data_IF_391129346942
#
_entry.id   IF_391129346942
#
_cell.length_a   1.000
_cell.length_b   1.000
_cell.length_c   1.000
_cell.angle_alpha   90.00
_cell.angle_beta   90.00
_cell.angle_gamma   90.00
#
_symmetry.space_group_name_H-M   'P 1'
#
loop_
_entity.id
_entity.type
_entity.pdbx_description
1 polymer ?
#
# COMPACT_ATOMS: atom_id res chain seq x y z
N UNK A 1 1.30 -34.36 -14.03
CA UNK A 1 1.93 -33.15 -13.31
C UNK A 1 1.64 -33.15 -11.97
N UNK A 2 1.95 -32.89 -10.81
CA UNK A 2 1.69 -32.63 -9.75
C UNK A 2 1.14 -30.64 -9.36
N UNK A 3 -0.30 -31.17 -8.93
CA UNK A 3 -0.86 -29.76 -8.59
C UNK A 3 -0.44 -28.60 -7.61
N UNK A 4 0.54 -27.95 -8.19
CA UNK A 4 1.37 -26.86 -7.29
C UNK A 4 0.18 -26.75 -5.76
N UNK A 5 1.06 -26.94 -4.88
CA UNK A 5 -0.08 -26.44 -3.39
C UNK A 5 0.12 -25.27 -2.92
N UNK A 6 -1.42 -24.77 -2.88
CA UNK A 6 -1.63 -22.90 -2.92
C UNK A 6 -2.02 -22.60 -1.04
N UNK A 7 -1.49 -21.83 -0.76
CA UNK A 7 -1.91 -21.51 0.55
C UNK A 7 -2.77 -19.77 0.47
N UNK A 8 -4.23 -19.88 0.50
CA UNK A 8 -4.86 -18.81 0.50
C UNK A 8 -4.91 -17.88 1.59
N UNK A 9 -4.27 -16.84 1.63
CA UNK A 9 -3.89 -16.20 3.25
C UNK A 9 -5.26 -15.12 3.14
N UNK A 10 -5.82 -14.85 3.89
CA UNK A 10 -7.07 -14.06 4.09
C UNK A 10 -6.73 -13.29 5.86
N UNK A 11 -6.39 -12.18 5.84
CA UNK A 11 -6.28 -11.01 6.60
C UNK A 11 -7.97 -10.52 7.19
N UNK A 12 -8.29 -10.50 8.38
CA UNK A 12 -9.13 -10.19 9.26
C UNK A 12 -9.49 -9.10 10.43
N UNK A 13 -9.97 -8.61 10.64
CA UNK A 13 -9.86 -7.01 11.39
C UNK A 13 -11.14 -6.53 11.21
N UNK A 14 -12.24 -6.60 12.24
CA UNK A 14 -13.57 -6.13 12.65
C UNK A 14 -14.25 -6.61 11.07
N UNK A 15 -14.01 -7.54 10.12
CA UNK A 15 -14.73 -7.24 8.49
C UNK A 15 -15.72 -8.84 8.76
N UNK A 16 -16.63 -9.04 9.53
CA UNK A 16 -16.78 -10.19 9.43
C UNK A 16 -17.85 -10.95 8.02
N UNK A 17 -18.32 -9.71 7.86
CA UNK A 17 -19.32 -9.99 6.95
C UNK A 17 -18.85 -10.15 5.49
N UNK A 18 -17.43 -9.27 5.14
CA UNK A 18 -16.78 -9.37 4.04
C UNK A 18 -16.06 -10.69 3.91
N UNK A 19 -15.65 -10.98 5.32
CA UNK A 19 -14.69 -12.35 5.09
C UNK A 19 -15.44 -13.58 4.84
N UNK A 20 -16.96 -13.38 5.28
CA UNK A 20 -17.61 -14.57 4.81
C UNK A 20 -17.95 -14.69 3.42
N UNK A 21 -18.52 -13.58 2.96
CA UNK A 21 -18.28 -13.44 1.73
C UNK A 21 -17.52 -13.70 0.69
N UNK A 22 -16.13 -13.45 1.08
CA UNK A 22 -14.62 -14.23 0.44
C UNK A 22 -14.44 -15.05 0.35
N UNK A 23 -14.69 -15.81 1.62
CA UNK A 23 -14.46 -17.47 2.08
C UNK A 23 -15.68 -18.09 0.91
N UNK A 24 -16.83 -17.71 1.13
CA UNK A 24 -18.20 -18.37 0.04
C UNK A 24 -17.52 -18.59 -1.48
N UNK A 25 -16.75 -17.38 -2.18
CA UNK A 25 -16.13 -17.47 -3.39
C UNK A 25 -14.79 -18.10 -3.01
N UNK A 26 -14.51 -18.15 -2.71
CA UNK A 26 -13.39 -18.81 -2.62
C UNK A 26 -13.12 -20.45 -2.30
N UNK A 27 -13.99 -20.83 -1.67
CA UNK A 27 -14.57 -22.18 -1.84
C UNK A 27 -15.38 -22.31 -2.91
N UNK A 28 -15.61 -21.97 -4.07
CA UNK A 28 -16.11 -22.36 -5.37
C UNK A 28 -15.18 -21.85 -6.39
N UNK A 29 -13.79 -21.75 -6.05
CA UNK A 29 -12.58 -22.35 -6.61
C UNK A 29 -12.66 -23.10 -7.16
N UNK A 30 -12.11 -23.67 -8.76
CA UNK A 30 -11.83 -24.99 -9.69
C UNK A 30 -10.39 -25.57 -9.18
N UNK A 31 -9.65 -24.39 -8.83
CA UNK A 31 -8.47 -25.14 -8.19
C UNK A 31 -8.62 -25.93 -7.31
N UNK A 32 -8.13 -27.26 -7.47
CA UNK A 32 -8.24 -28.24 -6.12
C UNK A 32 -7.44 -28.51 -5.16
N UNK A 33 -5.93 -28.15 -5.43
CA UNK A 33 -5.20 -28.15 -4.64
C UNK A 33 -4.55 -27.17 -3.26
N UNK A 34 -5.39 -26.23 -2.73
CA UNK A 34 -5.56 -25.29 -1.90
C UNK A 34 -6.21 -25.52 -0.44
N UNK A 35 -5.34 -24.56 0.49
CA UNK A 35 -5.65 -24.29 1.85
C UNK A 35 -5.83 -22.95 2.32
N UNK A 36 -6.88 -23.07 2.84
CA UNK A 36 -7.60 -21.34 3.42
C UNK A 36 -6.65 -21.62 4.75
N UNK A 37 -6.25 -19.95 5.27
CA UNK A 37 -5.55 -19.69 6.70
C UNK A 37 -6.55 -18.17 6.66
N UNK A 38 -7.12 -18.22 7.20
CA UNK A 38 -7.48 -16.78 7.94
C UNK A 38 -6.81 -16.31 9.11
N UNK A 39 -6.71 -15.67 8.92
CA UNK A 39 -6.09 -14.35 10.23
C UNK A 39 -6.26 -14.03 10.85
N UNK A 40 -7.44 -14.20 12.28
CA UNK A 40 -8.28 -13.36 12.62
C UNK A 40 -6.84 -11.85 13.49
N UNK A 41 -6.71 -10.88 13.09
CA UNK A 41 -6.20 -9.64 13.50
C UNK A 41 -6.24 -8.82 14.40
N UNK A 42 -6.90 -9.53 15.83
CA UNK A 42 -6.92 -9.13 16.59
C UNK A 42 -8.42 -8.24 17.13
N UNK A 43 -9.84 -8.89 16.49
CA UNK A 43 -10.98 -8.17 15.63
C UNK A 43 -11.45 -8.15 17.85
N UNK A 44 -12.90 -7.23 17.34
CA UNK A 44 -13.55 -7.34 18.75
C UNK A 44 -14.97 -7.56 18.11
N UNK A 45 -15.15 -8.00 17.04
CA UNK A 45 -16.62 -8.33 16.80
C UNK A 45 -16.94 -10.09 16.86
N UNK A 46 -18.08 -10.55 16.21
CA UNK A 46 -18.16 -12.38 16.91
C UNK A 46 -17.02 -13.11 15.21
N UNK A 47 -15.94 -12.17 14.57
CA UNK A 47 -15.71 -12.66 13.27
C UNK A 47 -15.16 -14.38 13.86
N UNK A 48 -14.20 -14.40 14.98
CA UNK A 48 -13.64 -16.01 15.56
C UNK A 48 -14.64 -16.66 15.29
N UNK A 49 -15.46 -16.21 16.25
CA UNK A 49 -16.59 -17.82 16.38
C UNK A 49 -17.70 -17.89 15.53
N UNK A 50 -18.03 -16.96 14.72
CA UNK A 50 -18.69 -17.30 13.40
C UNK A 50 -17.86 -17.75 12.46
N UNK A 51 -16.42 -17.78 11.81
CA UNK A 51 -15.62 -18.02 10.73
C UNK A 51 -15.41 -19.63 11.54
N UNK A 52 -15.06 -20.20 12.47
CA UNK A 52 -14.99 -20.86 13.24
C UNK A 52 -15.90 -22.11 13.21
N UNK A 53 -16.68 -21.67 13.34
CA UNK A 53 -17.98 -22.44 13.53
C UNK A 53 -18.59 -22.31 11.53
N UNK A 54 -18.92 -21.82 10.81
CA UNK A 54 -18.82 -21.75 9.52
C UNK A 54 -18.27 -22.00 8.38
N UNK A 55 -16.46 -22.28 8.56
CA UNK A 55 -15.68 -22.92 7.68
C UNK A 55 -14.93 -24.12 8.81
N UNK A 56 -15.27 -24.47 9.24
CA UNK A 56 -14.55 -25.62 10.35
C UNK A 56 -13.05 -26.02 9.61
N UNK A 57 -13.20 -26.09 8.19
CA UNK A 57 -12.02 -26.66 8.00
C UNK A 57 -11.08 -25.73 7.26
N UNK A 58 -11.23 -24.47 7.53
CA UNK A 58 -10.19 -23.00 7.46
C UNK A 58 -9.16 -23.24 8.59
N UNK A 59 -7.91 -22.80 8.34
CA UNK A 59 -6.99 -22.74 9.55
C UNK A 59 -7.27 -21.65 10.03
N UNK A 60 -7.63 -21.45 10.85
CA UNK A 60 -7.92 -19.68 11.77
C UNK A 60 -7.01 -19.72 12.66
N UNK A 61 -5.75 -18.38 12.68
CA UNK A 61 -5.12 -18.36 13.81
C UNK A 61 -5.56 -16.89 13.91
N UNK A 62 -5.31 -17.20 15.24
CA UNK A 62 -5.75 -15.19 16.30
C UNK A 62 -4.72 -14.90 16.84
N UNK A 63 -4.51 -13.58 16.65
CA UNK A 63 -3.85 -12.35 17.00
C UNK A 63 -4.34 -11.83 18.08
N UNK A 64 -3.55 -11.59 19.14
CA UNK A 64 -4.08 -11.04 20.47
C UNK A 64 -4.30 -9.20 20.25
N UNK A 65 -3.84 -8.86 18.66
CA UNK A 65 -3.57 -7.69 18.67
C UNK A 65 -3.33 -7.29 17.25
N UNK A 66 -3.95 -6.24 16.60
CA UNK A 66 -3.85 -5.67 15.55
C UNK A 66 -2.59 -5.27 14.88
N UNK A 67 -1.82 -6.45 14.62
CA UNK A 67 -0.22 -6.47 13.59
C UNK A 67 -0.29 -5.38 12.33
N UNK A 68 -1.08 -5.20 11.95
CA UNK A 68 -1.52 -4.53 10.67
C UNK A 68 -1.36 -5.37 9.83
N UNK A 69 -1.65 -4.98 8.14
CA UNK A 69 -1.08 -5.79 7.00
C UNK A 69 -0.32 -6.67 6.89
N UNK A 70 0.81 -5.97 7.45
CA UNK A 70 2.19 -6.73 6.82
C UNK A 70 2.25 -8.04 7.95
N UNK A 71 2.34 -7.28 9.29
CA UNK A 71 2.34 -8.20 10.60
C UNK A 71 1.59 -9.90 10.58
N UNK A 72 0.11 -9.27 9.85
CA UNK A 72 -0.72 -10.42 9.94
C UNK A 72 -0.43 -11.36 9.07
N UNK A 73 -0.36 -10.99 7.70
CA UNK A 73 -0.07 -11.89 6.40
C UNK A 73 1.02 -12.67 7.02
N UNK A 74 2.06 -12.01 7.57
CA UNK A 74 3.75 -12.65 8.01
C UNK A 74 3.17 -13.50 8.94
N UNK A 75 2.73 -13.81 9.96
CA UNK A 75 2.21 -14.96 10.23
C UNK A 75 1.46 -16.60 9.94
N UNK A 76 0.67 -15.95 8.68
CA UNK A 76 0.03 -17.10 7.99
C UNK A 76 0.98 -17.61 6.91
N UNK A 77 2.06 -16.36 6.12
CA UNK A 77 3.22 -16.53 5.46
C UNK A 77 4.08 -17.79 6.05
N UNK A 78 4.41 -17.34 7.42
CA UNK A 78 5.47 -18.00 7.89
C UNK A 78 4.53 -20.35 8.23
N UNK A 79 3.80 -20.02 8.82
CA UNK A 79 2.76 -21.08 8.54
C UNK A 79 2.73 -21.43 7.26
N UNK A 80 2.59 -21.26 6.56
CA UNK A 80 2.13 -21.58 4.83
C UNK A 80 3.83 -22.19 4.37
N UNK A 81 4.91 -21.94 4.92
CA UNK A 81 6.12 -22.21 4.36
C UNK A 81 6.12 -23.43 5.27
N UNK A 82 6.50 -23.14 6.39
CA UNK A 82 6.07 -25.10 7.47
C UNK A 82 5.87 -26.00 6.73
N UNK A 83 3.99 -25.34 6.38
CA UNK A 83 3.37 -26.18 5.98
C UNK A 83 3.58 -27.09 4.06
N UNK A 84 4.68 -26.74 3.44
CA UNK A 84 4.82 -26.95 2.44
C UNK A 84 4.13 -26.38 1.34
N UNK A 85 4.09 -24.97 1.07
CA UNK A 85 3.40 -24.28 0.43
C UNK A 85 4.42 -24.48 -0.84
N UNK A 86 3.99 -24.15 -2.15
CA UNK A 86 4.85 -24.28 -3.26
C UNK A 86 4.03 -22.37 -3.94
N UNK A 87 3.22 -22.07 -3.29
CA UNK A 87 2.72 -20.32 -3.71
C UNK A 87 1.59 -20.15 -2.24
N UNK A 88 1.92 -18.69 -2.07
CA UNK A 88 1.00 -18.33 -1.49
C UNK A 88 -0.04 -17.17 -2.06
N UNK A 89 -1.21 -17.04 -2.00
CA UNK A 89 -2.37 -16.25 -2.46
C UNK A 89 -2.55 -15.24 -1.02
N UNK A 90 -1.93 -13.94 -0.96
CA UNK A 90 -2.41 -13.36 -0.19
C UNK A 90 -3.97 -12.46 -0.39
N UNK A 91 -4.91 -12.59 0.25
CA UNK A 91 -6.32 -12.16 -0.47
C UNK A 91 -6.84 -10.94 0.52
N UNK A 92 -7.11 -9.83 0.20
CA UNK A 92 -8.14 -9.17 1.20
C UNK A 92 -9.49 -9.69 1.34
N UNK A 93 -10.16 -9.82 2.59
CA UNK A 93 -11.48 -10.28 2.93
C UNK A 93 -12.07 -9.58 2.50
N UNK A 94 -11.61 -8.31 1.79
CA UNK A 94 -13.39 -7.78 1.05
C UNK A 94 -13.28 -7.68 -0.68
N UNK A 95 -13.01 -8.83 -0.65
CA UNK A 95 -13.07 -9.27 -2.04
C UNK A 95 -13.56 -10.46 -2.78
N UNK A 96 -14.08 -10.53 -4.06
CA UNK A 96 -14.98 -11.77 -4.53
C UNK A 96 -14.23 -12.13 -5.44
N UNK A 97 -13.62 -13.30 -5.72
CA UNK A 97 -13.08 -14.43 -6.92
C UNK A 97 -13.81 -15.14 -8.11
N UNK A 98 -13.30 -14.87 -9.08
CA UNK A 98 -13.88 -15.80 -9.75
C UNK A 98 -13.26 -17.22 -9.76
N UNK A 99 -14.36 -18.11 -10.14
CA UNK A 99 -14.32 -19.60 -9.87
C UNK A 99 -12.99 -20.30 -10.54
N UNK A 100 -12.59 -19.36 -11.91
CA UNK A 100 -11.08 -20.06 -12.54
C UNK A 100 -10.19 -19.09 -12.15
N UNK A 101 -10.12 -17.73 -11.41
CA UNK A 101 -9.09 -16.96 -10.93
C UNK A 101 -7.93 -17.43 -10.69
N UNK A 102 -7.83 -18.66 -9.63
CA UNK A 102 -6.68 -18.83 -9.22
C UNK A 102 -6.02 -20.22 -10.06
N UNK A 103 -6.42 -20.76 -10.89
CA UNK A 103 -5.86 -21.84 -12.40
C UNK A 103 -5.10 -21.04 -13.04
N UNK A 104 -5.79 -19.67 -13.31
CA UNK A 104 -5.43 -18.96 -14.79
C UNK A 104 -3.74 -17.74 -13.78
N UNK A 105 -3.82 -17.21 -12.55
CA UNK A 105 -3.01 -17.09 -11.80
C UNK A 105 -1.79 -18.08 -11.55
N UNK A 106 -1.81 -19.41 -11.65
CA UNK A 106 -1.07 -20.09 -11.24
C UNK A 106 -0.58 -20.89 -12.99
N UNK A 107 -0.82 -20.49 -13.49
CA UNK A 107 -0.73 -20.90 -15.27
C UNK A 107 -0.21 -19.79 -15.42
N UNK A 108 -0.26 -18.59 -14.53
CA UNK A 108 0.75 -17.57 -15.78
C UNK A 108 1.52 -18.03 -14.36
N UNK A 109 1.71 -18.02 -13.53
CA UNK A 109 2.96 -18.05 -12.72
C UNK A 109 4.17 -18.84 -13.37
N UNK A 110 3.64 -20.59 -13.84
CA UNK A 110 3.82 -21.78 -13.94
C UNK A 110 4.67 -21.46 -15.56
N UNK A 111 4.41 -20.05 -16.13
CA UNK A 111 5.02 -19.81 -16.94
C UNK A 111 6.70 -19.53 -17.71
N UNK A 112 7.07 -19.30 -16.78
CA UNK A 112 8.85 -19.11 -16.64
C UNK A 112 9.22 -19.03 -15.23
N UNK A 113 10.42 -19.10 -14.45
CA UNK A 113 10.78 -19.49 -13.51
C UNK A 113 10.98 -17.79 -12.88
N UNK A 114 11.47 -17.01 -13.96
CA UNK A 114 11.34 -15.33 -13.72
C UNK A 114 10.79 -14.99 -13.13
N UNK A 115 8.95 -15.55 -13.18
CA UNK A 115 8.29 -14.51 -12.35
C UNK A 115 8.06 -15.08 -11.23
N UNK A 116 7.89 -14.15 -10.13
CA UNK A 116 7.85 -14.22 -8.60
C UNK A 116 6.54 -13.26 -8.30
N UNK A 117 6.33 -12.72 -8.49
CA UNK A 117 4.81 -12.40 -8.56
C UNK A 117 4.02 -12.09 -9.07
N UNK A 118 2.29 -12.41 -9.05
CA UNK A 118 1.10 -12.76 -10.06
C UNK A 118 0.23 -12.04 -9.41
N UNK A 119 -0.58 -10.79 -9.70
CA UNK A 119 -1.80 -10.46 -9.55
C UNK A 119 -2.91 -10.66 -10.86
N UNK A 120 -4.34 -10.85 -10.24
CA UNK A 120 -5.31 -11.05 -10.97
C UNK A 120 -5.45 -9.09 -11.74
N UNK A 121 -6.26 -9.04 -12.66
CA UNK A 121 -7.25 -7.69 -12.45
C UNK A 121 -8.08 -7.48 -11.68
N UNK A 122 -7.98 -6.46 -11.27
CA UNK A 122 -9.00 -6.27 -9.95
C UNK A 122 -9.88 -5.11 -10.39
N UNK A 123 -11.23 -5.12 -10.21
CA UNK A 123 -12.62 -4.65 -10.62
C UNK A 123 -12.95 -4.38 -9.30
N UNK A 124 -13.91 -3.99 -9.58
CA UNK A 124 -14.46 -2.57 -8.44
C UNK A 124 -15.81 -3.69 -8.35
N UNK A 125 -16.23 -3.78 -6.63
CA UNK A 125 -17.39 -4.86 -6.86
C UNK A 125 -18.67 -4.25 -7.16
N UNK A 126 -18.96 -3.30 -6.81
CA UNK A 126 -20.25 -2.50 -7.21
C UNK A 126 -20.01 -2.09 -8.73
N UNK A 127 -18.97 -2.24 -9.46
CA UNK A 127 -18.71 -1.74 -10.93
C UNK A 127 -18.31 -2.68 -11.34
N UNK A 128 -18.46 -4.05 -11.46
CA UNK A 128 -17.56 -5.52 -12.33
C UNK A 128 -17.57 -5.13 -13.72
N UNK A 129 -17.67 -3.80 -14.41
CA UNK A 129 -16.67 -3.95 -15.85
C UNK A 129 -15.95 -3.02 -15.98
N UNK A 130 -16.11 -2.13 -14.63
CA UNK A 130 -14.33 -1.38 -14.25
C UNK A 130 -13.44 -1.98 -13.97
N UNK A 131 -12.33 -1.84 -14.51
CA UNK A 131 -11.39 -2.05 -13.47
C UNK A 131 -10.48 -0.71 -12.56
N UNK A 132 -10.64 -1.67 -11.32
CA UNK A 132 -9.55 -0.77 -10.05
C UNK A 132 -8.33 -0.43 -10.36
N UNK A 133 -7.55 -1.84 -10.92
CA UNK A 133 -6.50 -2.02 -10.64
C UNK A 133 -6.29 -2.96 -11.76
N UNK A 134 -4.80 -2.64 -12.85
CA UNK A 134 -4.22 -4.03 -13.01
C UNK A 134 -2.75 -3.89 -12.98
N UNK A 135 -2.47 -2.71 -12.38
CA UNK A 135 -0.55 -2.72 -11.98
C UNK A 135 -0.12 -1.40 -11.90
N UNK A 136 0.63 -1.12 -11.21
CA UNK A 136 1.46 0.32 -11.12
C UNK A 136 2.88 0.54 -11.57
N UNK A 137 3.18 1.34 -12.36
CA UNK A 137 4.57 1.49 -12.05
C UNK A 137 4.71 2.75 -11.48
N UNK A 138 6.85 2.61 -11.16
CA UNK A 138 7.54 3.56 -10.53
C UNK A 138 8.27 4.60 -11.84
N UNK A 139 8.25 5.74 -11.20
CA UNK A 139 9.02 6.41 -12.00
C UNK A 139 10.29 6.63 -11.82
N UNK A 140 11.23 6.23 -11.31
CA UNK A 140 12.35 6.48 -10.96
C UNK A 140 13.38 7.96 -11.09
N UNK A 141 12.98 8.59 -12.28
CA UNK A 141 13.16 9.81 -12.31
C UNK A 141 12.83 10.90 -11.88
N UNK A 142 11.16 10.84 -11.89
CA UNK A 142 10.00 12.15 -11.50
C UNK A 142 9.73 11.56 -10.02
N UNK A 143 10.21 10.47 -9.63
CA UNK A 143 9.79 9.46 -8.24
C UNK A 143 8.88 10.04 -8.13
N UNK A 144 7.78 9.25 -8.80
CA UNK A 144 6.33 9.15 -8.52
C UNK A 144 5.85 7.79 -8.91
N UNK A 145 4.80 6.77 -8.30
CA UNK A 145 4.25 6.25 -8.57
C UNK A 145 2.67 6.21 -9.07
N UNK A 146 2.34 5.50 -10.02
CA UNK A 146 1.42 5.96 -11.00
C UNK A 146 0.27 4.50 -10.94
N UNK A 147 -0.87 4.73 -10.58
CA UNK A 147 -1.67 3.41 -10.80
C UNK A 147 -1.86 3.07 -11.87
N UNK A 148 -2.10 1.82 -12.53
CA UNK A 148 -2.95 1.56 -14.16
C UNK A 148 -4.55 1.03 -14.21
N UNK A 149 -5.24 1.53 -14.38
CA UNK A 149 -6.88 0.75 -14.80
C UNK A 149 -7.18 0.85 -16.16
N UNK A 150 -6.25 0.64 -16.94
CA UNK A 150 -6.65 0.12 -18.63
C UNK A 150 -4.69 -0.62 -18.52
N UNK A 151 -6.01 -1.65 -19.31
CA UNK A 151 -5.23 -2.67 -20.18
C UNK A 151 -4.78 -2.42 -21.40
N UNK A 152 -4.88 -1.52 -22.22
CA UNK A 152 -3.75 -0.86 -23.09
C UNK A 152 -2.74 -0.28 -22.76
N UNK A 153 -2.71 0.79 -21.49
CA UNK A 153 -2.25 1.33 -20.71
C UNK A 153 -0.96 0.68 -20.28
N UNK A 154 -1.10 -0.86 -19.14
CA UNK A 154 -0.50 -1.95 -18.93
C UNK A 154 0.22 -2.52 -19.80
N UNK A 155 -0.38 -2.62 -21.19
CA UNK A 155 0.54 -3.30 -22.13
C UNK A 155 1.99 -2.11 -22.83
N UNK A 156 1.84 -1.07 -22.54
CA UNK A 156 2.70 -0.15 -23.11
C UNK A 156 3.44 -0.31 -21.56
N UNK A 157 3.31 -0.11 -20.57
CA UNK A 157 4.17 0.17 -19.55
C UNK A 157 5.07 -1.18 -19.27
N UNK A 158 4.08 -2.43 -19.57
CA UNK A 158 5.39 -3.73 -18.99
C UNK A 158 6.09 -3.79 -20.22
N UNK A 159 6.55 -3.14 -21.41
CA UNK A 159 7.36 -3.25 -22.35
C UNK A 159 8.74 -2.55 -21.83
N UNK A 160 8.42 -1.59 -20.95
CA UNK A 160 9.44 -0.07 -20.88
C UNK A 160 9.78 -0.45 -19.17
N UNK A 161 9.03 -1.10 -18.68
CA UNK A 161 9.17 -0.70 -17.40
C UNK A 161 8.58 -1.79 -16.16
N UNK A 162 9.30 -2.43 -14.96
CA UNK A 162 8.84 -2.90 -13.94
C UNK A 162 7.58 -3.02 -13.50
N UNK A 163 6.30 -3.75 -13.28
CA UNK A 163 5.40 -3.14 -12.45
C UNK A 163 5.27 -3.80 -11.31
N UNK A 164 4.89 -2.72 -10.01
CA UNK A 164 4.26 -3.30 -8.83
C UNK A 164 2.81 -3.40 -8.93
N UNK A 165 2.79 -4.54 -7.67
CA UNK A 165 1.15 -5.17 -7.81
C UNK A 165 0.81 -4.54 -6.45
N UNK A 166 -0.57 -4.96 -6.07
CA UNK A 166 -1.17 -4.45 -4.60
C UNK A 166 -1.11 -5.50 -4.16
N UNK A 167 -1.16 -5.79 -2.50
CA UNK A 167 -1.50 -6.55 -1.89
C UNK A 167 -2.72 -7.04 -1.81
N UNK A 168 -3.99 -6.81 -2.54
CA UNK A 168 -5.47 -6.84 -2.47
C UNK A 168 -5.53 -8.62 -2.71
N UNK A 169 -4.67 -8.86 -3.80
CA UNK A 169 -4.73 -9.80 -4.85
C UNK A 169 -3.87 -10.38 -4.99
N UNK A 170 -2.25 -10.94 -3.85
CA UNK A 170 -1.24 -10.82 -4.31
C UNK A 170 -0.67 -12.18 -4.80
N UNK A 171 0.05 -12.96 -5.41
CA UNK A 171 0.23 -14.57 -5.93
C UNK A 171 1.88 -14.45 -5.62
N UNK A 172 2.40 -15.34 -4.86
CA UNK A 172 3.89 -15.20 -4.63
C UNK A 172 3.98 -16.96 -4.41
N UNK A 173 5.18 -17.14 -5.06
CA UNK A 173 6.50 -18.17 -5.01
C UNK A 173 6.98 -18.49 -3.54
N UNK A 174 7.30 -19.66 -3.09
CA UNK A 174 7.82 -20.24 -2.07
C UNK A 174 9.34 -19.71 -2.66
N UNK A 175 9.83 -19.53 -3.69
CA UNK A 175 11.65 -19.25 -3.35
C UNK A 175 11.70 -18.22 -3.47
N UNK A 176 10.51 -17.01 -3.89
CA UNK A 176 10.67 -15.91 -3.71
C UNK A 176 10.56 -15.18 -2.13
N UNK A 177 9.76 -15.99 -1.16
CA UNK A 177 10.10 -16.40 0.09
C UNK A 177 11.16 -16.29 0.54
N UNK A 178 11.89 -17.34 -0.08
CA UNK A 178 13.01 -17.91 0.64
C UNK A 178 14.67 -17.03 -0.10
N UNK A 179 14.36 -15.95 -1.15
CA UNK A 179 15.27 -15.46 -1.57
C UNK A 179 15.16 -14.21 -0.98
N UNK A 180 13.65 -13.31 -0.65
CA UNK A 180 13.30 -12.33 -0.42
C UNK A 180 12.95 -11.96 0.80
N UNK A 181 12.46 -12.74 1.47
CA UNK A 181 11.89 -12.68 2.82
C UNK A 181 10.45 -12.48 2.61
N UNK A 182 9.87 -11.97 3.71
CA UNK A 182 8.49 -11.66 4.23
C UNK A 182 8.21 -10.14 3.77
N UNK A 183 7.30 -9.70 4.22
CA UNK A 183 6.69 -8.38 4.52
C UNK A 183 7.42 -7.55 5.52
N UNK A 184 7.85 -5.85 4.67
CA UNK A 184 8.44 -5.59 5.60
C UNK A 184 7.87 -4.71 6.52
N UNK A 185 7.44 -5.64 8.34
CA UNK A 185 6.60 -5.44 9.02
C UNK A 185 7.17 -3.73 9.40
N UNK A 186 7.95 -3.05 9.13
CA UNK A 186 8.10 -1.34 9.52
C UNK A 186 6.70 -0.73 9.07
N UNK A 187 6.31 -0.75 7.94
CA UNK A 187 5.53 -0.14 7.11
C UNK A 187 3.94 -0.76 7.61
N UNK A 188 3.20 -1.91 8.48
CA UNK A 188 2.62 -1.85 9.33
C UNK A 188 1.19 -1.83 8.41
N UNK A 189 0.88 -1.13 7.18
CA UNK A 189 -0.29 -0.72 6.27
C UNK A 189 -0.12 0.03 5.09
N UNK A 190 -0.03 0.16 4.19
CA UNK A 190 0.14 0.74 2.74
C UNK A 190 1.83 1.14 2.49
N UNK A 191 2.44 0.93 1.53
CA UNK A 191 3.43 1.00 0.55
C UNK A 191 4.05 -0.01 1.41
N UNK A 192 3.56 -1.34 1.56
CA UNK A 192 4.64 -2.66 1.50
C UNK A 192 4.71 -3.39 0.28
N UNK A 193 3.42 -3.09 -0.39
CA UNK A 193 3.14 -3.89 -1.29
C UNK A 193 3.91 -3.66 -2.82
N UNK A 194 4.33 -2.48 -2.45
CA UNK A 194 5.33 -1.37 -3.54
C UNK A 194 6.73 -1.89 -2.94
N UNK A 195 7.16 -1.80 -2.12
CA UNK A 195 8.18 -2.13 -1.48
C UNK A 195 8.81 -3.84 -1.81
N UNK A 196 7.35 -4.12 -1.46
CA UNK A 196 7.62 -5.90 -1.97
C UNK A 196 7.92 -6.03 -3.17
N UNK A 197 6.88 -5.40 -4.37
CA UNK A 197 7.18 -5.68 -5.17
C UNK A 197 8.66 -5.45 -5.88
N UNK A 198 9.28 -3.74 -5.25
CA UNK A 198 10.25 -3.93 -5.62
C UNK A 198 11.42 -4.30 -5.47
N UNK A 199 11.73 -5.02 -4.09
CA UNK A 199 12.68 -6.01 -3.56
C UNK A 199 12.63 -7.42 -4.73
N UNK A 200 11.41 -7.94 -4.94
CA UNK A 200 11.15 -8.72 -5.43
C UNK A 200 11.72 -9.09 -7.13
N UNK A 201 11.56 -7.25 -7.69
CA UNK A 201 12.26 -6.89 -9.07
C UNK A 201 13.46 -6.58 -9.03
N UNK A 202 14.17 -6.07 -8.10
CA UNK A 202 15.49 -6.21 -7.60
C UNK A 202 16.38 -7.37 -7.56
N UNK A 203 15.79 -8.58 -7.32
CA UNK A 203 16.37 -9.99 -7.48
C UNK A 203 16.40 -10.93 -8.31
N UNK A 204 15.87 -9.91 -9.63
CA UNK A 204 15.87 -10.33 -11.12
C UNK A 204 14.48 -11.08 -11.06
N UNK A 205 13.67 -10.97 -10.29
CA UNK A 205 12.85 -11.54 -10.95
C UNK A 205 11.07 -10.70 -11.45
N UNK A 206 10.43 -10.77 -12.26
CA UNK A 206 9.31 -10.25 -12.53
C UNK A 206 7.83 -10.27 -12.15
N UNK A 207 7.44 -8.97 -11.97
CA UNK A 207 6.04 -8.97 -11.38
C UNK A 207 4.96 -8.67 -12.62
N UNK A 208 3.67 -9.38 -12.75
CA UNK A 208 3.26 -9.59 -14.13
C UNK A 208 1.40 -10.00 -13.65
N UNK A 209 0.49 -9.45 -14.04
CA UNK A 209 -0.65 -9.17 -14.38
C UNK A 209 -1.16 -10.66 -15.10
N UNK A 210 -2.15 -11.25 -14.51
CA UNK A 210 -2.54 -11.91 -15.58
C UNK A 210 -3.90 -11.35 -15.86
N UNK A 211 -4.06 -10.98 -17.25
CA UNK A 211 -5.26 -10.07 -17.42
C UNK A 211 -6.35 -10.92 -17.39
N UNK A 212 -6.51 -12.43 -17.52
CA UNK A 212 -7.87 -13.26 -17.78
C UNK A 212 -8.56 -13.43 -16.47
N UNK A 213 -7.51 -13.34 -15.10
CA UNK A 213 -8.40 -13.63 -13.78
C UNK A 213 -8.22 -12.45 -13.31
N UNK A 214 -9.72 -12.64 -12.70
CA UNK A 214 -10.30 -11.56 -12.19
C UNK A 214 -10.39 -11.61 -10.79
N UNK A 215 -10.72 -10.45 -10.06
CA UNK A 215 -11.11 -10.59 -8.33
C UNK A 215 -11.91 -8.89 -8.27
N UNK A 216 -12.90 -9.19 -7.92
CA UNK A 216 -13.59 -7.93 -7.37
C UNK A 216 -13.23 -7.22 -5.85
N UNK A 217 -13.25 -6.22 -5.61
CA UNK A 217 -12.94 -5.74 -4.36
C UNK A 217 -13.58 -4.80 -4.45
N UNK A 218 -13.87 -4.44 -2.66
CA UNK A 218 -15.10 -3.55 -2.24
C UNK A 218 -14.25 -2.42 -2.27
N UNK A 219 -13.03 -2.58 -1.61
CA UNK A 219 -12.09 -1.37 -1.09
C UNK A 219 -12.85 -0.45 -0.06
N UNK A 220 -12.13 -0.11 1.27
CA UNK A 220 -12.33 0.80 2.34
C UNK A 220 -12.95 0.14 3.44
N UNK A 221 -13.38 -1.35 3.49
CA UNK A 221 -14.33 -1.77 4.40
C UNK A 221 -13.39 -1.41 5.92
N UNK A 222 -12.07 -1.49 6.21
CA UNK A 222 -11.12 -1.52 6.88
C UNK A 222 -10.83 0.29 7.65
N UNK A 223 -11.17 0.89 6.99
CA UNK A 223 -10.12 2.16 7.24
C UNK A 223 -11.42 3.17 6.87
N UNK A 224 -12.66 3.30 7.32
CA UNK A 224 -13.31 4.57 7.87
C UNK A 224 -13.62 5.50 6.21
N UNK A 225 -12.53 5.47 5.54
CA UNK A 225 -12.96 6.06 4.44
C UNK A 225 -11.25 6.61 3.96
N UNK A 226 -11.84 6.94 2.59
CA UNK A 226 -9.91 7.23 2.28
C UNK A 226 -9.14 8.33 2.78
N UNK A 227 -9.69 9.06 3.81
CA UNK A 227 -8.69 9.81 4.38
C UNK A 227 -9.13 10.34 5.84
N UNK A 228 -9.11 9.10 6.25
CA UNK A 228 -9.02 8.56 7.99
C UNK A 228 -7.76 9.13 8.35
N UNK A 229 -7.48 9.50 9.36
CA UNK A 229 -6.48 9.67 10.04
C UNK A 229 -5.32 8.68 10.10
N UNK A 230 -5.80 7.51 10.18
CA UNK A 230 -4.81 6.58 10.08
C UNK A 230 -4.38 6.38 9.40
N UNK A 231 -4.81 6.09 8.00
CA UNK A 231 -4.73 6.10 6.76
C UNK A 231 -3.45 7.20 6.05
N UNK A 232 -3.71 8.02 6.56
CA UNK A 232 -3.32 9.66 6.09
C UNK A 232 -1.77 9.99 6.91
N UNK A 233 -1.53 9.15 8.19
CA UNK A 233 -0.33 9.22 9.10
C UNK A 233 0.57 7.83 7.77
N UNK A 234 -0.09 6.77 7.55
CA UNK A 234 0.64 5.74 7.54
C UNK A 234 1.13 5.88 6.17
N UNK A 235 0.34 6.46 5.02
CA UNK A 235 0.38 6.90 3.71
C UNK A 235 1.74 7.79 3.56
N UNK A 236 1.79 8.80 4.46
CA UNK A 236 2.62 10.07 4.70
C UNK A 236 3.79 9.16 5.19
N UNK A 237 3.62 8.62 6.28
CA UNK A 237 4.98 7.69 6.46
C UNK A 237 5.95 6.98 5.89
N UNK A 238 4.78 6.49 4.66
CA UNK A 238 5.12 4.71 4.53
C UNK A 238 6.19 5.47 3.46
N UNK A 239 5.45 6.32 2.51
CA UNK A 239 5.77 6.98 1.24
C UNK A 239 6.96 7.43 1.20
N UNK A 240 7.55 7.97 2.63
CA UNK A 240 8.95 8.42 2.69
C UNK A 240 9.79 7.49 3.34
N UNK A 241 9.64 6.54 3.50
CA UNK A 241 10.24 5.35 4.05
C UNK A 241 10.96 4.27 2.61
N UNK A 242 9.33 4.14 1.99
CA UNK A 242 9.64 3.56 0.42
C UNK A 242 10.66 4.73 -0.60
N UNK A 243 10.57 5.65 -0.36
CA UNK A 243 11.95 6.94 -1.09
C UNK A 243 13.07 6.44 -0.99
N UNK A 244 13.50 7.02 0.73
CA UNK A 244 14.51 7.05 1.12
C UNK A 244 15.15 5.60 1.36
N UNK A 245 14.46 4.71 1.42
CA UNK A 245 15.43 3.27 1.45
C UNK A 245 16.09 2.80 -0.08
N UNK A 246 15.01 3.49 -1.50
CA UNK A 246 15.81 2.71 -2.35
C UNK A 246 16.24 4.09 -2.99
N UNK A 247 16.43 5.21 -2.86
CA UNK A 247 17.39 6.26 -2.99
C UNK A 247 18.59 6.21 -2.53
N UNK A 248 19.74 6.88 -3.45
CA UNK A 248 21.42 6.88 -3.00
C UNK A 248 21.62 8.46 -3.28
N UNK A 249 22.76 8.98 -2.56
CA UNK A 249 23.51 10.06 -2.51
C UNK A 249 22.58 11.22 -2.32
N UNK A 250 22.96 11.96 -3.18
CA UNK A 250 22.14 13.65 -3.62
C UNK A 250 20.68 13.54 -3.53
N UNK A 251 20.19 12.59 -4.36
CA UNK A 251 18.70 11.88 -4.46
C UNK A 251 17.79 11.75 -3.32
N UNK A 252 18.50 11.07 -2.52
CA UNK A 252 17.66 11.41 -1.12
C UNK A 252 17.58 12.57 -0.73
N UNK A 253 18.56 13.47 -0.68
CA UNK A 253 18.12 14.90 -0.01
C UNK A 253 17.30 16.28 -1.06
N UNK A 254 17.15 15.94 -2.29
CA UNK A 254 16.01 16.16 -3.03
C UNK A 254 14.49 15.62 -3.22
N UNK A 255 14.97 14.42 -2.45
CA UNK A 255 13.32 13.93 -2.23
C UNK A 255 13.05 14.07 -0.98
N UNK A 256 13.69 14.35 0.00
CA UNK A 256 13.38 14.77 1.13
C UNK A 256 13.12 16.32 1.11
N UNK A 257 13.50 17.21 0.32
CA UNK A 257 12.71 18.71 0.40
C UNK A 257 11.66 18.11 -0.61
N UNK A 258 11.26 17.40 -1.52
CA UNK A 258 10.12 17.53 -2.28
C UNK A 258 8.88 16.60 -1.30
N UNK A 259 9.47 15.82 -0.32
CA UNK A 259 8.81 15.05 0.35
C UNK A 259 8.24 15.99 1.97
N UNK A 260 8.71 17.20 2.01
CA UNK A 260 8.45 18.36 3.39
C UNK A 260 7.47 19.26 2.74
N UNK A 261 8.01 19.32 1.42
CA UNK A 261 6.88 20.29 0.03
C UNK A 261 5.53 19.71 0.25
N UNK A 262 5.28 18.44 0.05
CA UNK A 262 4.46 17.48 -0.47
C UNK A 262 3.20 17.86 1.05
N UNK A 263 3.77 17.16 1.71
CA UNK A 263 3.49 17.35 3.51
C UNK A 263 3.19 18.18 3.65
N UNK A 264 3.08 19.58 3.71
CA UNK A 264 3.12 20.60 4.13
C UNK A 264 1.86 20.90 2.86
N UNK A 265 1.82 20.58 1.57
CA UNK A 265 0.36 20.77 0.67
C UNK A 265 -0.48 20.10 0.96
N UNK A 266 -0.11 18.80 1.13
CA UNK A 266 -1.64 17.77 1.74
C UNK A 266 -2.20 17.95 3.10
N UNK A 267 -1.31 18.53 3.64
CA UNK A 267 -2.05 18.54 5.09
C UNK A 267 -2.66 20.45 4.93
N UNK A 268 -2.19 20.98 4.57
CA UNK A 268 -3.23 22.11 4.70
C UNK A 268 -4.28 22.00 3.78
N UNK A 269 -4.38 20.97 2.35
CA UNK A 269 -5.51 20.68 1.63
C UNK A 269 -6.32 19.92 2.68
N UNK A 270 -5.83 19.74 3.42
CA UNK A 270 -6.55 19.00 4.25
C UNK A 270 -7.47 19.47 6.01
N UNK A 271 -7.06 20.47 5.88
CA UNK A 271 -7.18 21.27 7.28
C UNK A 271 -8.35 22.04 7.13
N UNK A 272 -8.87 22.62 6.59
CA UNK A 272 -10.13 23.05 6.51
C UNK A 272 -11.45 21.68 6.77
N UNK A 273 -11.41 20.62 5.58
CA UNK A 273 -12.34 19.50 6.17
C UNK A 273 -12.29 18.91 6.92
N UNK A 274 -10.64 18.24 7.46
CA UNK A 274 -10.09 17.08 7.97
C UNK A 274 -8.87 17.20 8.91
N UNK A 275 -9.25 18.22 9.94
CA UNK A 275 -8.40 18.80 10.91
C UNK A 275 -7.56 17.64 11.43
N UNK A 276 -8.17 16.41 11.96
CA UNK A 276 -7.41 14.96 12.58
C UNK A 276 -6.87 14.81 11.53
N UNK A 277 -7.04 14.59 10.14
CA UNK A 277 -6.32 13.83 9.08
C UNK A 277 -5.17 14.98 8.49
N UNK A 278 -5.02 16.43 8.78
CA UNK A 278 -4.04 17.19 8.67
C UNK A 278 -3.16 17.10 9.72
N UNK A 279 -3.68 16.88 11.21
CA UNK A 279 -2.52 16.75 12.18
C UNK A 279 -1.97 15.06 11.93
N UNK A 280 -2.88 13.93 11.75
CA UNK A 280 -2.34 12.40 11.24
C UNK A 280 -0.82 13.29 10.16
N UNK A 281 -1.42 13.67 9.14
CA UNK A 281 -0.01 13.97 7.98
C UNK A 281 1.34 14.52 9.15
N UNK A 282 1.55 15.18 9.58
CA UNK A 282 2.57 15.97 10.17
C UNK A 282 3.19 15.00 11.19
N UNK A 283 2.21 14.46 12.01
CA UNK A 283 2.52 12.93 13.00
C UNK A 283 3.52 12.10 12.41
N UNK A 284 2.55 11.74 10.75
CA UNK A 284 3.28 10.31 9.84
C UNK A 284 4.62 10.90 9.33
N UNK A 285 4.87 12.35 9.34
CA UNK A 285 6.24 12.71 8.45
C UNK A 285 7.00 13.00 9.33
N UNK A 286 6.67 13.18 10.63
CA UNK A 286 7.22 12.96 11.98
C UNK A 286 8.25 11.79 12.65
N UNK A 287 7.28 11.43 12.50
CA UNK A 287 7.65 9.33 12.56
C UNK A 287 8.81 8.90 11.67
N UNK A 288 8.52 9.05 10.13
CA UNK A 288 9.49 9.26 9.32
C UNK A 288 10.63 9.74 8.65
N UNK A 289 10.55 10.86 9.67
CA UNK A 289 11.90 11.55 9.66
C UNK A 289 12.81 11.14 10.90
N UNK A 290 12.16 9.86 11.80
CA UNK A 290 12.74 9.60 12.86
C UNK A 290 12.85 8.17 13.30
N UNK A 291 12.52 7.95 11.90
CA UNK A 291 12.47 6.22 11.56
C UNK A 291 11.40 5.43 12.11
N UNK A 292 10.52 5.89 13.12
CA UNK A 292 9.78 4.74 13.70
C UNK A 292 8.44 4.36 12.86
N UNK A 293 8.82 2.86 12.97
CA UNK A 293 7.68 2.16 11.88
C UNK A 293 7.24 1.78 12.85
N UNK A 294 5.95 0.35 12.04
CA UNK A 294 5.10 -0.11 13.01
C UNK A 294 3.46 0.52 13.26
N UNK A 295 2.25 0.23 14.15
CA UNK A 295 1.50 1.12 14.24
C UNK A 295 1.70 2.31 14.76
N UNK A 296 1.02 3.31 14.28
CA UNK A 296 0.67 4.59 15.05
C UNK A 296 0.72 4.48 16.40
N UNK A 297 2.18 5.08 17.12
CA UNK A 297 1.98 5.12 18.22
C UNK A 297 2.07 6.36 18.60
N UNK A 298 0.32 7.50 18.85
CA UNK A 298 0.11 8.39 19.62
C UNK A 298 1.19 9.77 20.63
N UNK A 299 1.35 8.77 20.84
CA UNK A 299 2.39 8.83 22.28
C UNK A 299 3.84 10.07 21.37
N UNK A 300 4.22 9.02 20.68
CA UNK A 300 5.15 10.11 19.90
C UNK A 300 4.92 11.26 18.78
N UNK A 301 4.26 11.79 19.09
CA UNK A 301 3.26 13.06 17.89
C UNK A 301 4.30 13.91 18.31
N UNK A 302 4.15 14.89 16.78
CA UNK A 302 4.83 15.87 16.70
C UNK A 302 4.38 17.26 17.85
N UNK A 303 5.02 17.79 18.54
CA UNK A 303 4.47 19.01 19.69
C UNK A 303 3.95 20.08 19.00
N UNK A 304 2.31 20.31 19.01
CA UNK A 304 1.80 21.15 18.92
C UNK A 304 2.64 22.57 18.82
N UNK A 305 3.68 23.20 19.47
CA UNK A 305 4.39 24.35 19.28
C UNK A 305 5.28 23.86 17.66
N UNK A 306 5.37 23.16 17.35
CA UNK A 306 6.53 22.89 16.08
C UNK A 306 5.17 22.60 14.84
N UNK A 307 3.78 22.19 15.35
CA UNK A 307 2.77 21.93 14.24
C UNK A 307 2.42 23.49 13.92
N UNK A 308 2.47 24.40 14.96
CA UNK A 308 2.06 26.00 14.64
C UNK A 308 3.13 26.83 14.11
N UNK A 309 4.18 26.22 14.34
CA UNK A 309 5.18 26.99 12.76
C UNK A 309 4.90 26.62 11.77
N UNK A 310 5.11 24.84 11.11
CA UNK A 310 4.84 24.17 9.78
C UNK A 310 3.55 25.24 9.48
N UNK A 311 2.22 24.74 10.28
CA UNK A 311 1.05 26.30 9.85
C UNK A 311 1.37 27.38 9.30
N UNK A 312 2.13 28.25 10.06
CA UNK A 312 2.29 29.50 10.25
C UNK A 312 2.95 29.75 8.33
N UNK A 313 4.46 28.94 8.60
CA UNK A 313 4.97 28.83 7.68
C UNK A 313 4.78 28.60 5.94
N UNK A 314 3.50 27.84 6.61
CA UNK A 314 2.52 27.44 5.14
C UNK A 314 1.39 28.41 4.72
N UNK A 315 1.58 29.43 5.95
CA UNK A 315 -0.12 30.51 5.95
C UNK A 315 0.14 31.15 4.46
N UNK A 316 1.56 31.71 5.33
CA UNK A 316 2.59 33.26 4.69
C UNK A 316 2.44 32.92 3.02
N UNK A 317 2.71 31.49 2.20
CA UNK A 317 3.26 31.56 0.99
C UNK A 317 2.78 30.54 0.31
N UNK A 318 1.36 29.84 -0.30
CA UNK A 318 1.18 28.74 -1.14
C UNK A 318 2.25 29.10 -2.15
N UNK A 319 2.63 29.74 -3.06
CA UNK A 319 3.56 29.76 -3.93
C UNK A 319 5.16 29.10 -3.37
N UNK A 320 5.39 29.49 -2.23
CA UNK A 320 6.78 29.01 -1.99
C UNK A 320 7.21 27.52 -2.00
N UNK A 321 5.78 26.57 -1.66
CA UNK A 321 6.01 25.30 -1.34
C UNK A 321 5.72 24.91 -2.79
N UNK A 322 4.91 25.15 -4.11
CA UNK A 322 4.86 25.10 -5.03
C UNK A 322 6.06 24.95 -6.23
N UNK A 323 6.45 25.94 -5.76
CA UNK A 323 7.71 26.39 -6.89
C UNK A 323 8.89 25.50 -5.95
N UNK A 324 9.20 25.68 -4.85
CA UNK A 324 10.31 24.92 -4.05
C UNK A 324 9.98 23.10 -4.99
N UNK A 325 8.91 22.71 -5.35
CA UNK A 325 8.62 21.36 -5.69
C UNK A 325 9.24 21.73 -7.99
N UNK A 326 8.66 22.80 -8.41
CA UNK A 326 9.23 22.54 -9.37
C UNK A 326 10.31 22.87 -9.74
N UNK A 327 11.43 23.20 -8.61
CA UNK A 327 12.78 23.74 -8.99
C UNK A 327 13.45 25.13 -8.61
N UNK A 328 12.45 25.96 -8.45
CA UNK A 328 12.69 27.14 -9.47
C UNK A 328 12.98 28.26 -7.84
N UNK A 329 13.24 27.54 -7.15
CA UNK A 329 13.80 28.43 -5.58
C UNK A 329 14.62 29.94 -5.52
N UNK A 330 15.39 30.14 -6.71
CA UNK A 330 16.09 30.92 -7.18
C UNK A 330 15.20 32.32 -7.55
N UNK A 331 14.01 32.21 -8.26
CA UNK A 331 13.05 32.96 -8.86
C UNK A 331 12.19 33.42 -8.04
N UNK A 332 11.92 32.62 -7.09
CA UNK A 332 11.05 32.94 -6.13
C UNK A 332 11.77 33.89 -4.99
N UNK A 333 12.43 33.48 -4.06
CA UNK A 333 13.30 34.28 -3.54
C UNK A 333 13.27 35.66 -3.83
N UNK A 334 13.73 36.05 -5.57
CA UNK A 334 14.09 37.30 -6.11
C UNK A 334 12.54 37.72 -6.43
N UNK A 335 11.16 37.28 -6.64
CA UNK A 335 9.70 37.79 -6.37
C UNK A 335 9.55 38.13 -5.37
N UNK A 336 9.48 36.79 -4.29
CA UNK A 336 9.08 37.67 -3.30
C UNK A 336 9.82 38.67 -2.29
N UNK A 337 11.32 38.87 -2.33
CA UNK A 337 11.78 39.96 -2.23
C UNK A 337 11.38 41.23 -2.79
N UNK A 338 11.00 41.16 -4.06
CA UNK A 338 10.55 42.52 -4.88
C UNK A 338 9.24 42.72 -4.15
N UNK A 339 7.94 41.92 -3.68
CA UNK A 339 6.82 41.96 -3.61
C UNK A 339 7.04 42.29 -1.49
N UNK A 340 8.03 41.99 -1.21
CA UNK A 340 7.93 42.06 0.55
C UNK A 340 8.79 43.92 0.41
N UNK A 341 9.55 44.47 -0.63
CA UNK A 341 10.11 45.32 -0.78
C UNK A 341 9.72 46.84 -0.91
N UNK A 342 8.27 45.86 -2.27
CA UNK A 342 7.08 46.79 -2.29
C UNK A 342 6.12 47.58 -1.43
N UNK A 343 6.04 46.07 -0.38
CA UNK A 343 4.58 46.54 0.63
C UNK A 343 5.13 47.09 1.84
N UNK A 344 6.32 47.11 1.89
CA UNK A 344 6.62 47.41 2.95
C UNK A 344 8.16 48.53 3.33
N UNK A 345 8.82 48.82 1.72
CA UNK A 345 9.37 50.02 1.81
C UNK A 345 8.96 50.87 1.20
N UNK A 346 7.63 50.90 0.72
CA UNK A 346 6.75 52.25 -0.29
C UNK A 346 5.96 53.04 0.67
N UNK A 347 5.95 52.94 1.78
CA UNK A 347 5.40 53.58 2.86
C UNK A 347 6.11 54.43 3.73
N UNK A 348 7.37 55.43 3.01
CA UNK A 348 7.34 56.52 3.42
C UNK A 348 7.76 57.37 2.62
N UNK A 349 6.28 58.29 2.06
CA UNK A 349 6.13 59.78 2.06
C UNK A 349 4.88 60.03 2.60
#
# INVERSE_FOLDING_TARGET
MNIPKVFIIILNWNGLQDTLECLESVYKLEYSNFKVVVVDNGSSDDSVKVIRNAYPQVTLIENDKNLGFTGGNNIAMRYAMRHGCDYMWLLNNDTVVESDALCKIITAAEKSLDIGLVSPVIYYYDKPDKIQFCGCYIDWKDLSISSVSDIVILDQVCKERQISLWGTALLIKRCIIEQVGYLNEKYFAYYEDYEYSTRVANADYRNIVQREAKVYHKGSGSTSGQESPIQVFLRTRNLYFFWMDNLKGLRKINYFKKYIAHTILYATSLNNNLPESADACFNGAWAAIRGIGGPWDKSASMSGSLKKVFYFVCSWHPYFWTALLQGDFLNIISKTFKRVKAKYLNTSD
#
